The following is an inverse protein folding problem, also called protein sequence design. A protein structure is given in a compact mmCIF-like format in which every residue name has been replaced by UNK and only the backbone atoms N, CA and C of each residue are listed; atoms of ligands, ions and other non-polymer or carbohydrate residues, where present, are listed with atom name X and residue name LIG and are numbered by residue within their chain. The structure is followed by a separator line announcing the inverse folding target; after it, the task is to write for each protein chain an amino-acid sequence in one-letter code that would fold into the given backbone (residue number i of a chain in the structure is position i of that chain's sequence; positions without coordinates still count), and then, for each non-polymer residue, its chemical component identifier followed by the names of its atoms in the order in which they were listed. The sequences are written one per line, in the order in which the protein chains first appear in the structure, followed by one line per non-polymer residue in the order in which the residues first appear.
data_IF_225539050351
#
_entry.id   IF_225539050351
#
_cell.length_a   1.000
_cell.length_b   1.000
_cell.length_c   1.000
_cell.angle_alpha   90.00
_cell.angle_beta   90.00
_cell.angle_gamma   90.00
#
_symmetry.space_group_name_H-M   'P 1'
#
loop_
_entity.id
_entity.type
_entity.pdbx_description
1 polymer ?
#
# COMPACT_ATOMS: atom_id res chain seq x y z
N UNK A 1 -28.27 -16.08 18.19
CA UNK A 1 -28.44 -14.36 18.11
C UNK A 1 -26.62 -14.32 18.16
N UNK A 2 -26.72 -12.74 18.02
CA UNK A 2 -25.28 -12.58 17.52
C UNK A 2 -25.35 -10.80 17.61
N UNK A 3 -24.97 -10.42 19.09
CA UNK A 3 -25.18 -8.93 19.49
C UNK A 3 -24.13 -8.06 18.44
N UNK A 4 -23.00 -8.34 17.95
CA UNK A 4 -22.58 -7.61 16.86
C UNK A 4 -21.87 -8.62 16.20
N UNK A 5 -21.26 -8.48 15.12
CA UNK A 5 -20.24 -8.77 14.35
C UNK A 5 -18.71 -7.31 13.88
N UNK A 6 -17.88 -8.10 13.78
CA UNK A 6 -16.39 -7.75 13.17
C UNK A 6 -16.34 -8.41 12.17
N UNK A 7 -16.04 -8.37 10.70
CA UNK A 7 -15.62 -8.78 9.28
C UNK A 7 -14.74 -8.01 8.53
N UNK A 8 -14.09 -9.04 8.21
CA UNK A 8 -12.74 -8.16 6.92
C UNK A 8 -12.55 -8.75 5.85
N UNK A 9 -13.11 -8.27 4.86
CA UNK A 9 -12.76 -8.79 3.77
C UNK A 9 -12.79 -8.13 2.38
N UNK A 10 -13.05 -8.62 1.15
CA UNK A 10 -13.28 -7.75 0.02
C UNK A 10 -14.40 -6.95 0.15
N UNK A 11 -14.49 -5.42 -0.65
CA UNK A 11 -15.53 -5.09 -0.98
C UNK A 11 -17.03 -5.58 -1.38
N UNK A 12 -16.47 -6.40 -2.15
CA UNK A 12 -17.82 -7.76 -2.46
C UNK A 12 -18.93 -8.61 -1.23
N UNK A 13 -17.16 -9.13 -0.23
CA UNK A 13 -17.45 -10.03 0.53
C UNK A 13 -18.53 -8.90 1.46
N UNK A 14 -18.05 -7.53 1.74
CA UNK A 14 -18.74 -6.86 2.65
C UNK A 14 -20.02 -6.34 2.68
N UNK A 15 -20.25 -6.36 1.08
CA UNK A 15 -22.04 -5.57 0.84
C UNK A 15 -23.00 -6.92 1.10
N UNK A 16 -22.20 -8.45 1.19
CA UNK A 16 -23.53 -9.88 1.60
C UNK A 16 -23.07 -9.53 3.03
N UNK A 17 -21.68 -8.86 3.67
CA UNK A 17 -22.24 -9.15 4.91
C UNK A 17 -23.15 -8.01 5.58
N UNK A 18 -23.42 -6.64 5.06
CA UNK A 18 -24.36 -5.16 5.33
C UNK A 18 -25.55 -6.08 5.47
N UNK A 19 -25.61 -6.61 3.79
CA UNK A 19 -27.33 -7.11 3.62
C UNK A 19 -27.94 -7.99 4.60
N UNK A 20 -26.87 -9.07 5.30
CA UNK A 20 -27.50 -9.75 6.83
C UNK A 20 -27.04 -9.07 7.58
N UNK A 21 -26.49 -8.45 8.03
CA UNK A 21 -25.71 -7.83 9.20
C UNK A 21 -26.01 -6.73 9.90
N UNK A 22 -26.11 -5.81 8.40
CA UNK A 22 -26.14 -4.18 8.60
C UNK A 22 -27.25 -3.96 9.83
N UNK A 23 -28.01 -4.40 10.34
CA UNK A 23 -29.25 -4.07 11.10
C UNK A 23 -28.44 -4.28 12.72
N UNK A 24 -27.49 -4.90 12.71
CA UNK A 24 -26.68 -4.76 14.43
C UNK A 24 -25.73 -4.17 14.26
N UNK A 25 -24.65 -3.59 15.36
CA UNK A 25 -23.69 -3.37 15.55
C UNK A 25 -22.68 -4.04 14.84
N UNK A 26 -22.12 -3.06 14.18
CA UNK A 26 -20.71 -4.13 13.21
C UNK A 26 -19.40 -3.28 13.01
N UNK A 27 -18.71 -3.68 12.27
CA UNK A 27 -17.42 -2.92 12.06
C UNK A 27 -16.89 -3.73 10.81
N UNK A 28 -17.17 -3.39 9.60
CA UNK A 28 -16.33 -3.89 8.34
C UNK A 28 -15.49 -3.48 7.65
N UNK A 29 -14.49 -4.13 7.43
CA UNK A 29 -13.35 -3.60 6.46
C UNK A 29 -13.08 -4.15 5.79
N UNK A 30 -12.89 -3.04 4.94
CA UNK A 30 -12.25 -3.70 3.40
C UNK A 30 -10.92 -3.98 3.47
N UNK A 31 -11.01 -4.06 2.06
CA UNK A 31 -9.17 -4.31 1.51
C UNK A 31 -9.24 -2.69 1.60
N UNK A 32 -8.03 -2.52 2.22
CA UNK A 32 -6.53 -0.96 2.01
C UNK A 32 -5.56 -1.22 1.63
N UNK A 33 -5.06 -0.61 1.14
CA UNK A 33 -3.37 -0.84 0.80
C UNK A 33 -2.67 0.21 1.71
N UNK A 34 -1.52 0.29 1.46
CA UNK A 34 0.00 1.12 1.61
C UNK A 34 0.58 1.68 0.45
N UNK A 35 0.56 2.99 0.50
CA UNK A 35 1.57 3.74 -0.69
C UNK A 35 2.10 4.39 -0.36
N UNK A 36 3.68 4.68 -1.22
CA UNK A 36 4.81 5.43 -0.70
C UNK A 36 4.82 6.67 -1.60
N UNK A 37 5.17 7.70 -1.05
CA UNK A 37 5.64 8.85 -1.74
C UNK A 37 6.70 9.81 -1.95
N UNK A 38 7.63 8.80 -2.68
CA UNK A 38 9.16 9.31 -3.01
C UNK A 38 9.34 10.96 -3.49
N UNK A 39 10.51 11.86 -3.04
CA UNK A 39 10.46 12.91 -3.43
C UNK A 39 12.39 13.34 -4.42
N UNK A 40 12.88 12.02 -4.61
CA UNK A 40 14.37 11.76 -5.36
C UNK A 40 15.76 11.88 -4.30
N UNK A 41 14.88 12.23 -2.72
CA UNK A 41 16.24 12.60 -1.78
C UNK A 41 16.11 11.77 -1.05
N UNK A 42 15.58 10.19 -0.89
CA UNK A 42 15.86 9.24 -0.35
C UNK A 42 17.34 8.96 0.32
N UNK A 43 17.56 8.20 1.46
CA UNK A 43 19.13 7.71 1.39
C UNK A 43 18.54 6.19 0.88
N UNK A 44 19.94 5.64 0.52
CA UNK A 44 19.68 4.21 0.57
C UNK A 44 19.07 2.92 1.24
N UNK A 45 19.26 3.88 3.06
CA UNK A 45 18.51 2.99 3.79
C UNK A 45 17.02 3.54 3.63
N UNK A 46 16.78 4.29 3.27
CA UNK A 46 15.18 4.70 3.32
C UNK A 46 14.48 3.91 2.36
N UNK A 47 15.44 3.60 1.43
CA UNK A 47 14.76 2.58 0.26
C UNK A 47 14.76 1.44 -0.18
N UNK A 48 15.67 0.88 1.24
CA UNK A 48 15.54 -0.60 2.12
C UNK A 48 14.48 -0.53 2.46
N UNK A 49 14.01 0.62 3.46
CA UNK A 49 12.83 0.20 4.14
C UNK A 49 11.59 0.18 3.48
N UNK A 50 12.04 0.79 2.07
CA UNK A 50 10.43 0.66 1.04
C UNK A 50 10.22 -0.87 0.82
N UNK A 51 11.13 -1.47 0.47
CA UNK A 51 11.37 -2.84 0.15
C UNK A 51 10.48 -3.89 2.04
N UNK A 52 11.52 -3.37 2.68
CA UNK A 52 10.72 -3.79 3.94
C UNK A 52 8.70 -3.78 3.96
N UNK A 53 8.43 -2.37 3.45
CA UNK A 53 7.44 -2.26 3.52
C UNK A 53 6.29 -2.75 2.58
N UNK A 54 6.94 -3.13 1.01
CA UNK A 54 6.55 -4.03 -0.14
C UNK A 54 6.59 -5.29 0.18
N UNK A 55 7.38 -5.88 0.57
CA UNK A 55 8.14 -7.53 0.71
C UNK A 55 7.72 -8.60 1.72
N UNK A 56 7.86 -7.82 2.78
CA UNK A 56 7.51 -8.05 4.41
C UNK A 56 6.24 -9.37 4.23
N UNK A 57 5.37 -9.11 3.48
CA UNK A 57 3.92 -9.86 3.38
C UNK A 57 3.13 -10.00 2.00
N UNK A 58 4.56 -10.02 1.00
CA UNK A 58 4.41 -10.08 -0.16
C UNK A 58 3.75 -9.28 -1.21
N UNK A 59 3.00 -8.27 -0.79
CA UNK A 59 2.22 -7.05 -1.01
C UNK A 59 1.04 -7.94 -0.76
N UNK A 60 0.80 -8.09 0.00
CA UNK A 60 -1.22 -8.83 0.49
C UNK A 60 -1.32 -8.21 1.85
N UNK A 61 -0.51 -7.78 2.81
CA UNK A 61 -1.20 -6.90 3.93
C UNK A 61 -1.69 -5.34 3.58
N UNK A 62 -2.49 -5.22 4.00
CA UNK A 62 -3.46 -3.98 3.85
C UNK A 62 -2.21 -2.66 4.55
N UNK A 63 -0.90 -2.54 5.16
CA UNK A 63 -0.19 -2.02 5.23
C UNK A 63 1.03 -2.41 4.37
N UNK A 64 1.06 -2.93 3.51
CA UNK A 64 1.88 -2.90 1.67
C UNK A 64 1.71 -2.48 1.00
N UNK A 65 3.24 -1.85 0.58
CA UNK A 65 3.45 -0.74 -0.45
C UNK A 65 2.83 -1.57 -1.43
N UNK A 66 1.91 -0.97 -2.24
CA UNK A 66 1.33 -1.61 -3.71
C UNK A 66 1.61 -0.44 -5.30
N UNK A 67 1.78 0.78 -4.55
CA UNK A 67 2.09 1.49 -5.26
C UNK A 67 2.57 2.51 -4.73
N UNK A 68 3.44 3.41 -5.48
CA UNK A 68 4.98 4.34 -5.33
C UNK A 68 4.78 5.52 -6.14
N UNK A 69 4.09 6.65 -5.54
CA UNK A 69 4.71 7.71 -6.58
C UNK A 69 6.44 8.32 -6.48
N UNK A 70 6.17 8.58 -8.13
CA UNK A 70 7.89 9.12 -8.33
C UNK A 70 7.81 10.27 -8.68
N UNK A 71 9.06 11.55 -8.81
CA UNK A 71 9.45 12.54 -9.76
C UNK A 71 9.37 11.92 -11.04
N UNK A 72 9.19 12.38 -11.87
CA UNK A 72 9.40 11.88 -13.30
C UNK A 72 10.93 11.75 -13.65
N UNK A 73 12.05 12.14 -12.82
CA UNK A 73 13.32 12.22 -13.21
C UNK A 73 14.04 11.04 -12.33
N UNK A 74 12.87 10.42 -11.30
CA UNK A 74 13.61 9.40 -9.99
C UNK A 74 13.99 8.39 -10.81
N UNK A 75 15.21 7.85 -10.85
CA UNK A 75 16.29 6.70 -11.31
C UNK A 75 15.46 5.31 -10.45
N UNK A 76 14.95 4.50 -10.84
CA UNK A 76 14.54 3.21 -10.17
C UNK A 76 15.67 2.01 -10.26
N UNK A 77 16.69 2.63 -10.76
CA UNK A 77 18.42 1.58 -10.54
C UNK A 77 18.62 1.40 -8.82
N UNK A 78 18.13 2.76 -8.36
CA UNK A 78 18.44 3.27 -6.89
C UNK A 78 17.76 2.11 -5.94
N UNK A 79 16.40 2.25 -6.27
CA UNK A 79 15.67 1.20 -5.92
C UNK A 79 15.75 -0.39 -5.99
N UNK A 80 16.04 -0.89 -7.03
CA UNK A 80 16.49 -2.24 -7.37
C UNK A 80 17.53 -2.06 -7.00
N UNK A 81 18.89 -1.39 -6.70
CA UNK A 81 19.99 -1.57 -5.47
C UNK A 81 19.79 -2.02 -4.41
N UNK A 82 18.78 -0.89 -3.83
CA UNK A 82 18.22 -1.53 -2.31
C UNK A 82 17.64 -2.90 -2.30
N UNK A 83 16.89 -3.22 -2.84
CA UNK A 83 16.47 -4.50 -3.24
C UNK A 83 17.02 -5.45 -3.48
N UNK A 84 17.88 -5.86 -4.12
CA UNK A 84 18.76 -7.25 -3.97
C UNK A 84 18.83 -7.96 -3.19
N UNK A 85 18.34 -7.69 -2.00
CA UNK A 85 18.34 -8.60 -0.77
C UNK A 85 16.82 -9.57 -0.68
N UNK A 86 16.25 -9.30 -1.29
CA UNK A 86 14.48 -9.51 -1.80
C UNK A 86 14.84 -10.98 -2.74
N UNK A 87 16.03 -10.78 -3.53
CA UNK A 87 15.68 -12.01 -4.81
C UNK A 87 15.68 -13.15 -4.28
N UNK A 88 15.57 -13.74 -2.83
CA UNK A 88 15.25 -15.09 -2.53
C UNK A 88 13.51 -15.13 -2.55
N UNK A 89 12.44 -14.08 -2.96
CA UNK A 89 11.52 -14.43 -2.94
C UNK A 89 11.22 -15.27 -4.34
N UNK A 90 12.02 -15.35 -5.33
CA UNK A 90 11.82 -15.94 -7.06
C UNK A 90 11.73 -17.32 -5.84
N UNK A 91 12.46 -17.43 -5.35
CA UNK A 91 12.74 -18.94 -4.98
C UNK A 91 11.00 -19.51 -4.04
N UNK A 92 10.25 -18.42 -3.94
CA UNK A 92 9.02 -18.81 -3.43
C UNK A 92 8.28 -19.40 -4.10
N UNK A 93 7.26 -20.50 -4.64
CA UNK A 93 6.93 -20.94 -5.32
C UNK A 93 5.10 -20.18 -5.70
N UNK A 94 4.93 -19.91 -4.52
CA UNK A 94 3.50 -18.97 -4.45
C UNK A 94 3.83 -17.36 -5.03
N UNK A 95 5.10 -16.58 -4.89
CA UNK A 95 5.37 -15.22 -4.90
C UNK A 95 5.71 -15.32 -6.81
N UNK A 96 6.69 -16.70 -7.21
CA UNK A 96 7.31 -16.49 -8.42
C UNK A 96 6.47 -16.87 -9.15
N UNK A 97 4.76 -17.88 -9.08
CA UNK A 97 3.84 -17.88 -9.80
C UNK A 97 3.27 -17.42 -10.18
N UNK A 98 2.69 -16.16 -9.15
CA UNK A 98 2.33 -14.63 -9.68
C UNK A 98 3.17 -13.46 -10.44
N UNK A 99 4.29 -13.64 -10.02
CA UNK A 99 5.12 -13.02 -10.99
C UNK A 99 4.91 -13.18 -12.28
N UNK A 100 5.77 -14.75 -12.64
CA UNK A 100 5.65 -15.07 -13.78
C UNK A 100 4.18 -15.10 -14.76
N UNK A 101 2.68 -15.32 -13.69
CA UNK A 101 2.09 -15.12 -14.77
C UNK A 101 1.74 -13.94 -14.74
N UNK A 102 2.04 -12.84 -14.57
CA UNK A 102 1.07 -11.22 -14.17
C UNK A 102 2.33 -10.72 -15.77
N UNK A 103 3.70 -11.26 -15.17
CA UNK A 103 4.68 -11.14 -16.79
C UNK A 103 3.87 -11.88 -17.88
N UNK A 104 3.69 -12.80 -18.16
CA UNK A 104 3.74 -13.67 -19.46
C UNK A 104 1.89 -12.55 -19.45
N UNK A 105 0.95 -12.34 -18.85
CA UNK A 105 -0.06 -11.63 -19.14
C UNK A 105 0.06 -10.12 -19.77
N UNK A 106 1.02 -9.75 -19.04
CA UNK A 106 1.68 -8.07 -19.66
C UNK A 106 2.17 -7.98 -20.88
N UNK A 107 3.10 -9.09 -21.06
CA UNK A 107 4.04 -9.36 -22.16
C UNK A 107 2.86 -9.20 -23.28
N UNK A 108 2.29 -10.74 -23.16
CA UNK A 108 1.19 -10.72 -24.52
C UNK A 108 0.22 -9.42 -24.75
N UNK A 109 -0.47 -8.43 -23.65
CA UNK A 109 -1.22 -6.83 -23.90
C UNK A 109 0.01 -6.35 -24.53
N UNK A 110 1.64 -6.24 -24.50
CA UNK A 110 2.48 -5.63 -25.28
C UNK A 110 2.43 -4.64 -24.00
N UNK A 111 2.49 -4.58 -22.90
CA UNK A 111 2.63 -3.63 -21.88
C UNK A 111 4.10 -3.32 -21.31
N UNK A 112 4.76 -1.89 -21.25
CA UNK A 112 5.64 -1.83 -20.78
C UNK A 112 5.84 -2.30 -19.48
N UNK A 113 7.23 -3.29 -19.12
CA UNK A 113 7.65 -3.26 -18.15
C UNK A 113 9.00 -3.37 -17.38
N UNK A 114 9.42 -2.99 -16.26
CA UNK A 114 10.91 -3.00 -15.74
C UNK A 114 10.75 -4.42 -14.90
N UNK A 115 11.85 -5.28 -14.93
CA UNK A 115 11.78 -6.65 -14.20
C UNK A 115 13.39 -6.47 -13.61
N UNK A 116 13.25 -7.00 -12.60
CA UNK A 116 14.51 -6.89 -11.96
C UNK A 116 14.59 -8.94 -11.32
N UNK A 117 14.35 -9.94 -12.26
CA UNK A 117 14.13 -11.12 -11.89
C UNK A 117 13.47 -11.82 -10.86
N UNK A 118 12.49 -10.58 -10.02
CA UNK A 118 11.53 -11.33 -8.78
C UNK A 118 10.57 -10.08 -8.58
N UNK A 119 10.48 -8.86 -9.35
CA UNK A 119 9.64 -7.84 -8.54
C UNK A 119 9.65 -7.75 -10.37
N UNK A 120 8.25 -7.16 -10.68
CA UNK A 120 7.75 -6.71 -12.50
C UNK A 120 7.09 -4.89 -10.97
N UNK A 121 7.94 -3.97 -12.45
CA UNK A 121 7.65 -2.46 -12.20
C UNK A 121 6.66 -2.19 -13.32
N UNK A 122 5.73 -1.47 -13.57
CA UNK A 122 5.07 -1.12 -14.19
C UNK A 122 3.96 0.40 -13.73
N UNK A 123 3.93 1.10 -15.01
CA UNK A 123 3.68 2.65 -14.72
C UNK A 123 1.83 2.09 -14.97
N UNK A 124 1.18 2.21 -13.56
CA UNK A 124 -0.48 2.23 -13.65
C UNK A 124 -0.80 2.78 -12.59
N UNK A 125 -2.45 3.36 -13.19
CA UNK A 125 -3.23 4.48 -12.26
C UNK A 125 -3.53 3.74 -11.22
N UNK A 126 -3.57 2.46 -11.47
CA UNK A 126 -4.56 1.39 -10.15
C UNK A 126 -3.89 1.67 -9.15
N UNK A 127 -4.66 1.23 -7.91
CA UNK A 127 -3.77 1.45 -6.39
C UNK A 127 -3.62 0.29 -6.14
N UNK A 128 -3.90 -0.94 -6.26
CA UNK A 128 -3.16 -2.07 -5.86
C UNK A 128 -2.74 -3.24 -6.82
N UNK A 129 -0.93 -3.22 -6.76
CA UNK A 129 -0.51 -4.11 -6.92
C UNK A 129 -0.74 -5.47 -6.89
N UNK A 130 -0.63 -6.49 -8.04
CA UNK A 130 -0.77 -7.91 -7.74
C UNK A 130 0.22 -8.70 -6.89
N UNK A 131 0.90 -9.56 -6.42
CA UNK A 131 1.91 -10.08 -5.55
C UNK A 131 2.98 -10.24 -6.91
N UNK A 132 4.37 -9.95 -6.61
CA UNK A 132 5.40 -9.57 -7.26
C UNK A 132 5.02 -8.62 -8.31
N UNK A 133 4.46 -7.52 -8.03
CA UNK A 133 4.62 -6.49 -8.79
C UNK A 133 4.28 -5.28 -7.71
N UNK A 134 4.60 -3.95 -8.72
CA UNK A 134 4.89 -2.64 -8.19
C UNK A 134 4.14 -1.50 -9.11
N UNK A 135 2.83 -1.05 -8.89
CA UNK A 135 2.85 -0.24 -9.66
C UNK A 135 3.41 1.15 -8.94
N UNK A 136 3.97 1.95 -10.55
CA UNK A 136 4.40 3.59 -10.06
C UNK A 136 3.40 4.50 -11.03
N UNK A 137 3.28 5.59 -10.44
CA UNK A 137 3.15 6.72 -10.98
C UNK A 137 3.83 7.75 -10.64
N UNK A 138 4.36 8.52 -12.22
CA UNK A 138 5.55 9.30 -12.03
C UNK A 138 4.78 11.27 -12.18
N UNK A 139 5.27 12.03 -11.26
CA UNK A 139 4.64 12.91 -10.50
C UNK A 139 5.76 14.54 -11.37
N UNK A 140 4.62 15.47 -11.91
CA UNK A 140 5.62 16.85 -11.45
C UNK A 140 5.64 17.90 -10.49
N UNK A 141 4.34 17.50 -9.96
CA UNK A 141 3.51 18.57 -8.95
C UNK A 141 3.38 17.61 -7.83
N UNK A 142 3.54 17.42 -6.90
CA UNK A 142 3.47 16.99 -5.24
C UNK A 142 2.27 17.12 -4.79
N UNK A 143 1.73 18.39 -5.35
CA UNK A 143 -0.27 18.40 -4.74
C UNK A 143 -0.48 18.11 -5.46
N UNK A 144 -0.89 17.37 -6.70
CA UNK A 144 -1.57 16.70 -7.72
C UNK A 144 -1.56 15.86 -6.87
N UNK A 145 -0.22 14.88 -6.82
CA UNK A 145 -0.31 13.48 -5.57
C UNK A 145 -1.40 13.80 -4.56
N UNK A 146 -0.74 14.55 -3.70
CA UNK A 146 -2.11 15.15 -2.47
C UNK A 146 -3.35 14.84 -2.45
N UNK A 147 -4.04 15.74 -3.81
CA UNK A 147 -5.15 15.69 -4.21
C UNK A 147 -5.69 14.01 -4.52
N UNK A 148 -4.55 13.32 -5.12
CA UNK A 148 -5.06 11.85 -5.71
C UNK A 148 -5.20 11.22 -4.01
N UNK A 149 -4.29 11.26 -3.51
CA UNK A 149 -4.48 10.46 -2.04
C UNK A 149 -5.20 11.00 -1.44
N UNK A 150 -6.19 12.31 -0.89
CA UNK A 150 -7.49 12.67 -0.41
C UNK A 150 -8.54 11.89 -1.16
N UNK A 151 -8.69 11.83 -2.49
CA UNK A 151 -9.64 11.85 -3.57
C UNK A 151 -9.62 10.15 -2.68
N UNK A 152 -8.58 9.16 -3.13
CA UNK A 152 -8.72 7.60 -2.45
C UNK A 152 -8.39 7.29 -1.27
N UNK A 153 -8.50 7.98 -0.31
CA UNK A 153 -8.30 8.18 1.52
C UNK A 153 -9.14 6.91 1.88
N UNK A 154 -9.99 6.53 1.82
CA UNK A 154 -10.90 5.41 1.64
C UNK A 154 -10.75 3.93 1.78
N UNK A 155 -10.20 3.85 0.43
CA UNK A 155 -8.90 2.95 -0.03
C UNK A 155 -7.41 2.64 0.73
N UNK A 156 -7.17 3.74 1.73
CA UNK A 156 -5.53 3.62 1.62
C UNK A 156 -5.84 2.99 3.46
N UNK A 157 -4.87 2.45 3.56
CA UNK A 157 -4.22 2.04 5.25
C UNK A 157 -3.33 3.27 5.51
N UNK A 158 -2.36 3.48 4.89
CA UNK A 158 -1.24 4.81 5.31
C UNK A 158 -0.65 5.41 3.90
N UNK A 159 0.14 6.24 4.14
CA UNK A 159 1.08 6.76 3.61
C UNK A 159 2.43 6.72 3.93
N UNK A 160 3.40 6.09 3.36
CA UNK A 160 4.81 6.27 3.51
C UNK A 160 5.47 7.30 2.61
N UNK A 161 6.60 7.82 3.44
CA UNK A 161 7.73 9.25 2.80
C UNK A 161 8.82 8.77 3.67
N UNK A 162 9.71 9.74 3.12
CA UNK A 162 11.02 9.95 3.89
C UNK A 162 11.07 10.63 4.98
N UNK A 163 11.68 10.19 6.45
CA UNK A 163 11.48 11.14 7.09
C UNK A 163 11.96 12.77 7.42
N UNK A 164 12.36 13.11 6.66
CA UNK A 164 13.05 14.60 5.90
C UNK A 164 11.38 15.36 5.23
N UNK A 165 10.63 14.36 4.95
CA UNK A 165 9.31 14.87 3.81
C UNK A 165 8.48 15.63 4.77
N UNK A 166 8.69 16.67 6.05
CA UNK A 166 7.93 17.38 6.53
C UNK A 166 6.77 18.07 5.96
N UNK A 167 7.12 18.94 5.04
CA UNK A 167 6.22 19.52 4.14
C UNK A 167 5.19 18.44 3.64
N UNK A 168 5.05 18.06 3.17
CA UNK A 168 4.42 17.37 2.60
C UNK A 168 3.40 16.17 3.27
N UNK A 169 4.30 15.89 4.21
CA UNK A 169 3.18 15.50 5.54
C UNK A 169 2.42 16.27 6.64
N UNK A 170 2.88 17.36 6.77
CA UNK A 170 1.92 18.49 6.98
C UNK A 170 0.64 19.17 5.73
N UNK A 171 0.98 19.37 4.24
CA UNK A 171 0.28 19.55 3.56
C UNK A 171 -1.37 18.34 3.52
N UNK A 172 -0.30 16.98 3.46
CA UNK A 172 -1.48 15.69 3.33
C UNK A 172 -2.29 16.16 4.51
N UNK A 173 -1.57 16.18 5.60
CA UNK A 173 -2.77 16.30 7.27
C UNK A 173 -3.43 17.23 7.54
N UNK A 174 -3.10 18.48 6.59
CA UNK A 174 -4.17 19.34 6.27
C UNK A 174 -5.37 19.30 5.27
N UNK A 175 -4.77 18.71 4.46
CA UNK A 175 -6.20 18.13 3.22
C UNK A 175 -6.95 16.33 3.90
N UNK A 176 -6.19 15.38 3.99
CA UNK A 176 -6.91 14.47 4.79
C UNK A 176 -6.27 13.87 6.26
N UNK A 177 -6.42 14.42 7.40
CA UNK A 177 -5.84 14.11 7.89
C UNK A 177 -6.54 12.73 9.20
N UNK A 178 -7.65 11.87 8.27
CA UNK A 178 -7.32 10.63 8.92
C UNK A 178 -6.62 9.83 7.84
N UNK A 179 -5.36 10.08 6.86
CA UNK A 179 -4.66 8.80 6.53
C UNK A 179 -3.89 9.12 7.42
N UNK A 180 -3.78 7.74 7.67
CA UNK A 180 -1.95 7.59 8.48
C UNK A 180 -0.85 7.83 7.87
N UNK A 181 0.68 8.41 8.31
CA UNK A 181 1.68 8.78 7.76
C UNK A 181 2.45 7.92 8.68
N UNK A 182 3.44 7.35 8.09
CA UNK A 182 5.05 6.93 8.38
C UNK A 182 6.07 7.06 7.87
N UNK A 183 7.45 6.95 8.06
CA UNK A 183 8.34 6.82 7.68
C UNK A 183 8.66 5.29 6.63
N UNK A 184 9.35 5.55 5.25
CA UNK A 184 9.68 4.53 4.86
C UNK A 184 10.17 3.15 5.79
N UNK A 185 10.26 2.20 5.51
CA UNK A 185 10.55 1.02 6.53
C UNK A 185 9.51 1.18 7.92
N UNK A 186 8.82 1.55 8.15
CA UNK A 186 8.22 1.35 9.20
C UNK A 186 6.39 0.96 8.97
N UNK A 187 5.97 1.10 7.37
CA UNK A 187 4.70 0.57 7.29
C UNK A 187 4.18 -0.60 8.40
N UNK A 188 4.92 -1.90 8.08
CA UNK A 188 4.53 -2.86 9.20
C UNK A 188 5.06 -2.95 10.79
N UNK A 189 5.29 -1.36 11.27
CA UNK A 189 5.17 -1.21 12.50
C UNK A 189 4.65 -0.48 13.22
N UNK A 190 3.11 -0.80 13.25
CA UNK A 190 2.23 0.26 13.75
C UNK A 190 2.44 0.59 15.48
N UNK A 191 2.15 1.61 15.94
CA UNK A 191 1.85 1.45 17.33
C UNK A 191 0.62 1.12 18.14
N UNK A 192 0.67 0.55 19.47
CA UNK A 192 -0.74 0.27 19.92
C UNK A 192 -1.83 1.21 19.62
N UNK A 193 -1.64 2.45 19.08
CA UNK A 193 -2.71 3.27 19.27
C UNK A 193 -3.22 3.69 17.62
N UNK A 194 -2.79 2.80 16.93
CA UNK A 194 -2.67 2.47 15.36
C UNK A 194 -3.97 1.48 15.28
N UNK A 195 -4.77 1.81 15.56
CA UNK A 195 -5.87 1.45 15.27
C UNK A 195 -6.45 0.93 13.80
N UNK A 196 -6.77 -0.44 13.31
CA UNK A 196 -7.13 -0.87 12.19
C UNK A 196 -8.53 -0.34 11.53
N UNK A 197 -8.10 0.45 10.55
CA UNK A 197 -9.04 1.67 10.06
C UNK A 197 -9.32 2.39 10.86
N UNK A 198 -8.87 3.16 12.11
CA UNK A 198 -9.38 4.46 12.61
C UNK A 198 -10.22 3.74 14.07
N UNK A 199 -10.54 2.63 14.00
CA UNK A 199 -11.82 1.99 14.69
C UNK A 199 -10.97 1.40 16.11
N UNK A 200 -10.77 1.47 17.16
CA UNK A 200 -11.38 0.91 18.43
C UNK A 200 -11.66 -0.79 18.94
N UNK A 201 -11.62 -1.55 18.29
CA UNK A 201 -12.19 -2.41 18.64
C UNK A 201 -12.75 -3.03 19.74
N UNK A 202 -11.73 -2.73 21.02
CA UNK A 202 -12.43 -2.83 22.26
C UNK A 202 -13.32 -1.71 22.64
N UNK A 203 -13.20 -0.74 22.48
CA UNK A 203 -13.93 0.29 22.94
C UNK A 203 -15.67 0.07 22.33
N UNK A 204 -15.27 -0.13 20.83
CA UNK A 204 -16.68 -0.59 19.88
C UNK A 204 -17.58 -2.17 21.16
N UNK A 205 -16.44 -3.03 21.43
CA UNK A 205 -17.39 -3.96 22.06
C UNK A 205 -17.70 -4.07 23.42
N UNK A 206 -17.43 -2.31 23.94
CA UNK A 206 -17.83 -2.50 25.72
C UNK A 206 -19.24 -1.52 25.21
N UNK A 207 -19.46 -0.61 24.50
CA UNK A 207 -20.34 0.20 24.28
C UNK A 207 -21.61 -0.79 23.14
N UNK A 208 -21.58 -2.12 23.08
CA UNK A 208 -22.58 -2.67 22.41
C UNK A 208 -23.51 -3.29 24.09
#
# INVERSE_FOLDING_TARGET
EVDAVIATGSSNTMRYFDAYFGHIPHVFRTQRTGVAVLDGYESDQELKGLGEDMFTHFGLGCRSTTKVFLPNDFDLDRCFAAWVSWGYLAQNNKYANNYDYHKAVWLLNRDELIENGFLLVKEDEHWVSPVGTLFVERYKDRGEVIKKLAEYKDGLQLVTSRAGAKEFSHELSALAPEIAQQDLGLAQCPSLSDYADGVDSVEFLLNI
#
